data_IF_355814466361
#
_entry.id   IF_355814466361
#
_cell.length_a   1.000
_cell.length_b   1.000
_cell.length_c   1.000
_cell.angle_alpha   90.00
_cell.angle_beta   90.00
_cell.angle_gamma   90.00
#
_symmetry.space_group_name_H-M   'P 1'
#
loop_
_entity.id
_entity.type
_entity.pdbx_description
1 polymer ?
#
# COMPACT_ATOMS: atom_id res chain seq x y z
N UNK A 1 29.01 9.69 5.35
CA UNK A 1 29.42 8.14 5.29
C UNK A 1 27.66 7.33 5.69
N UNK A 2 27.23 7.14 6.59
CA UNK A 2 26.39 6.53 7.13
C UNK A 2 25.00 6.18 6.29
N UNK A 3 25.27 7.04 5.43
CA UNK A 3 24.11 6.64 3.98
C UNK A 3 24.52 5.85 3.11
N UNK A 4 25.62 6.15 2.64
CA UNK A 4 26.59 4.86 1.73
C UNK A 4 26.87 3.68 2.64
N UNK A 5 27.00 3.46 3.77
CA UNK A 5 27.19 2.11 4.26
C UNK A 5 25.54 1.78 4.52
N UNK A 6 24.79 2.61 4.60
CA UNK A 6 23.21 1.43 4.59
C UNK A 6 22.91 0.90 3.32
N UNK A 7 22.88 2.15 2.53
CA UNK A 7 22.99 1.56 1.19
C UNK A 7 23.68 0.12 0.46
N UNK A 8 25.16 -0.35 0.84
CA UNK A 8 25.69 -0.75 0.85
C UNK A 8 25.63 -2.31 1.52
N UNK A 9 24.68 -2.18 2.65
CA UNK A 9 23.97 -3.71 2.98
C UNK A 9 23.17 -3.73 2.50
N UNK A 10 22.07 -3.02 2.08
CA UNK A 10 20.88 -3.22 1.07
C UNK A 10 21.40 -3.89 -0.20
N UNK A 11 22.71 -3.36 -0.72
CA UNK A 11 22.95 -3.74 -2.03
C UNK A 11 23.67 -5.32 -1.73
N UNK A 12 24.26 -5.23 -0.64
CA UNK A 12 25.48 -6.50 -0.22
C UNK A 12 23.81 -7.65 -0.37
N UNK A 13 23.22 -7.41 1.13
CA UNK A 13 21.55 -8.64 0.83
C UNK A 13 21.54 -8.52 -0.42
N UNK A 14 21.59 -7.88 -1.09
CA UNK A 14 20.23 -8.30 -2.56
C UNK A 14 21.26 -9.42 -3.31
N UNK A 15 22.57 -8.89 -3.37
CA UNK A 15 23.81 -9.83 -3.93
C UNK A 15 23.78 -11.14 -3.15
N UNK A 16 23.57 -10.96 -2.08
CA UNK A 16 23.39 -12.36 -1.50
C UNK A 16 22.18 -13.19 -1.70
N UNK A 17 21.28 -12.67 -1.63
CA UNK A 17 20.05 -13.46 -2.04
C UNK A 17 19.94 -14.00 -3.46
N UNK A 18 20.52 -13.23 -4.65
CA UNK A 18 20.86 -13.46 -5.61
C UNK A 18 21.57 -14.61 -6.22
N UNK A 19 22.90 -14.82 -5.43
CA UNK A 19 23.78 -15.92 -5.13
C UNK A 19 22.72 -17.10 -5.10
N UNK A 20 22.10 -17.06 -3.28
CA UNK A 20 20.88 -18.29 -3.42
C UNK A 20 20.29 -18.15 -4.15
N UNK A 21 20.33 -17.65 -5.30
CA UNK A 21 19.06 -18.16 -6.55
C UNK A 21 17.49 -17.91 -6.34
N UNK A 22 17.67 -16.83 -5.13
CA UNK A 22 16.10 -16.21 -4.47
C UNK A 22 15.73 -15.59 -5.58
N UNK A 23 14.22 -14.96 -5.11
CA UNK A 23 13.40 -15.01 -6.25
C UNK A 23 13.21 -13.19 -6.21
N UNK A 24 13.46 -12.26 -6.97
CA UNK A 24 13.87 -10.67 -6.70
C UNK A 24 12.33 -10.35 -6.35
N UNK A 25 10.63 -10.96 -6.53
CA UNK A 25 9.45 -11.02 -5.94
C UNK A 25 9.78 -10.75 -4.57
N UNK A 26 9.95 -11.70 -3.76
CA UNK A 26 10.54 -11.81 -2.34
C UNK A 26 10.59 -11.20 -1.72
N UNK A 27 9.60 -10.41 -0.46
CA UNK A 27 9.45 -8.96 0.25
C UNK A 27 10.85 -8.52 0.55
N UNK A 28 12.04 -8.87 0.80
CA UNK A 28 13.14 -8.70 1.52
C UNK A 28 13.92 -7.98 0.51
N UNK A 29 13.70 -8.45 -0.81
CA UNK A 29 14.74 -8.10 -1.86
C UNK A 29 13.98 -7.30 -2.57
N UNK A 30 12.78 -6.99 -2.67
CA UNK A 30 11.65 -5.43 -2.68
C UNK A 30 12.34 -4.60 -1.61
N UNK A 31 12.65 -4.84 -0.51
CA UNK A 31 12.41 -3.70 0.49
C UNK A 31 13.54 -3.40 0.67
N UNK A 32 14.98 -3.74 0.44
CA UNK A 32 15.89 -3.88 0.00
C UNK A 32 16.47 -2.74 -1.59
N UNK A 33 15.54 -3.35 -2.12
CA UNK A 33 15.77 -2.34 -3.73
C UNK A 33 15.03 -1.20 -3.54
N UNK A 34 14.04 -0.97 -2.89
CA UNK A 34 13.28 0.54 -3.22
C UNK A 34 13.93 1.37 -1.88
N UNK A 35 14.56 0.53 -1.05
CA UNK A 35 15.81 1.32 0.12
C UNK A 35 17.18 1.80 -0.90
N UNK A 36 17.53 1.08 -1.48
CA UNK A 36 18.65 1.19 -2.57
C UNK A 36 18.47 2.79 -2.69
N UNK A 37 17.31 2.64 -3.71
CA UNK A 37 16.44 3.71 -4.55
C UNK A 37 16.40 4.86 -3.93
N UNK A 38 15.82 4.74 -2.80
CA UNK A 38 15.30 6.20 -2.03
C UNK A 38 16.62 6.83 -1.56
N UNK A 39 17.58 5.88 -0.65
CA UNK A 39 18.48 6.38 -0.47
C UNK A 39 19.67 7.28 -1.43
N UNK A 40 19.89 6.30 -2.49
CA UNK A 40 20.53 7.36 -3.66
C UNK A 40 20.07 8.22 -4.30
N UNK A 41 19.12 8.45 -4.56
CA UNK A 41 18.62 9.47 -5.09
C UNK A 41 18.45 10.51 -3.92
N UNK A 42 18.25 10.37 -2.62
CA UNK A 42 18.62 10.94 -1.29
C UNK A 42 19.83 12.04 -1.53
N UNK A 43 21.12 10.86 -1.45
CA UNK A 43 22.24 11.37 -1.38
C UNK A 43 23.16 12.44 -2.17
N UNK A 44 21.87 12.56 -3.68
CA UNK A 44 22.68 13.85 -4.01
C UNK A 44 21.93 14.92 -3.91
N UNK A 45 20.61 15.08 -3.11
CA UNK A 45 20.14 16.06 -2.45
C UNK A 45 19.89 17.28 -3.49
N UNK A 46 19.05 16.73 -4.72
CA UNK A 46 19.33 17.58 -5.54
C UNK A 46 17.59 18.51 -4.87
N UNK A 47 17.61 19.81 -5.69
CA UNK A 47 16.19 20.48 -5.60
C UNK A 47 16.41 21.50 -3.94
N UNK A 48 17.33 21.66 -3.36
CA UNK A 48 17.28 21.88 -2.29
C UNK A 48 16.71 21.40 -1.05
N UNK A 49 16.86 19.78 -1.40
CA UNK A 49 16.31 18.94 0.17
C UNK A 49 17.41 18.81 1.12
N UNK A 50 16.32 18.96 2.49
CA UNK A 50 17.39 20.17 3.41
C UNK A 50 18.34 18.58 4.07
N UNK A 51 19.83 18.57 4.60
CA UNK A 51 20.07 17.69 4.80
C UNK A 51 19.45 17.59 6.54
N UNK A 52 20.26 15.72 6.91
CA UNK A 52 19.00 15.19 7.90
C UNK A 52 20.36 14.90 8.96
N UNK A 53 20.06 14.92 10.07
CA UNK A 53 20.84 14.19 11.03
C UNK A 53 21.53 12.40 10.92
N UNK A 54 22.27 12.17 11.45
CA UNK A 54 22.42 10.67 11.83
C UNK A 54 21.25 9.46 12.47
N UNK A 55 20.66 10.27 13.39
CA UNK A 55 19.41 10.10 13.77
C UNK A 55 18.56 9.17 13.22
N UNK A 56 18.31 9.95 11.84
CA UNK A 56 17.20 9.57 10.88
C UNK A 56 17.82 8.59 9.90
N UNK A 57 19.08 8.40 9.94
CA UNK A 57 19.51 7.38 9.23
C UNK A 57 19.81 6.02 10.28
N UNK A 58 19.97 6.26 11.20
CA UNK A 58 19.81 4.94 12.62
C UNK A 58 18.70 4.50 12.13
N UNK A 59 17.75 5.03 12.26
CA UNK A 59 16.09 4.36 12.59
C UNK A 59 16.07 4.09 11.36
N UNK A 60 15.94 4.44 9.84
CA UNK A 60 16.10 3.75 8.60
C UNK A 60 17.12 2.41 8.48
N UNK A 61 18.18 2.18 9.18
CA UNK A 61 19.15 1.47 9.32
C UNK A 61 18.21 0.03 10.20
N UNK A 62 18.08 0.39 11.27
CA UNK A 62 17.60 -0.50 12.24
C UNK A 62 16.18 -1.45 11.53
N UNK A 63 15.78 -0.26 11.28
CA UNK A 63 14.23 -0.92 10.49
C UNK A 63 14.96 -2.02 9.34
N UNK A 64 15.34 -1.70 8.71
CA UNK A 64 15.76 -2.47 7.59
C UNK A 64 16.70 -3.67 8.07
N UNK A 65 17.76 -3.58 8.87
CA UNK A 65 18.49 -4.51 9.67
C UNK A 65 17.56 -5.68 10.26
N UNK A 66 16.55 -5.36 11.01
CA UNK A 66 15.32 -5.68 11.92
C UNK A 66 14.28 -6.49 10.73
N UNK A 67 13.98 -5.83 9.48
CA UNK A 67 13.14 -6.54 8.71
C UNK A 67 14.19 -8.01 8.05
N UNK A 68 15.00 -7.41 8.00
CA UNK A 68 16.03 -8.72 7.27
C UNK A 68 16.02 -9.48 8.02
N UNK A 69 16.83 -9.87 9.27
CA UNK A 69 16.65 -11.00 10.50
C UNK A 69 15.01 -11.01 10.75
N UNK A 70 14.23 -10.39 10.85
CA UNK A 70 13.00 -11.16 10.64
C UNK A 70 12.68 -12.39 9.65
N UNK A 71 12.98 -11.70 8.64
CA UNK A 71 12.77 -12.72 7.21
C UNK A 71 13.83 -14.08 7.75
N UNK A 72 14.85 -13.70 7.78
CA UNK A 72 16.23 -14.88 8.14
C UNK A 72 15.62 -15.29 9.63
N UNK A 73 14.91 -15.25 10.38
CA UNK A 73 14.23 -16.54 11.22
C UNK A 73 13.26 -17.04 11.27
N UNK A 74 12.20 -16.38 10.20
CA UNK A 74 11.18 -16.86 9.11
C UNK A 74 11.56 -18.00 8.75
N UNK A 75 12.47 -18.01 7.35
CA UNK A 75 12.97 -18.17 7.10
C UNK A 75 13.61 -19.93 7.01
N UNK A 76 14.02 -19.87 8.48
CA UNK A 76 14.74 -20.84 8.94
C UNK A 76 14.04 -21.82 9.83
N UNK A 77 12.30 -21.23 10.38
CA UNK A 77 11.61 -21.83 11.42
C UNK A 77 11.01 -23.17 10.08
N UNK A 78 11.09 -24.09 10.63
CA UNK A 78 10.51 -25.27 10.17
C UNK A 78 9.17 -24.94 10.19
N UNK A 79 8.56 -25.37 8.73
CA UNK A 79 7.05 -24.93 8.38
C UNK A 79 5.97 -25.46 9.50
N UNK A 80 6.07 -26.65 10.19
CA UNK A 80 5.85 -27.01 11.39
C UNK A 80 5.18 -25.96 12.47
N UNK A 81 5.92 -24.89 12.73
CA UNK A 81 5.25 -23.89 13.93
C UNK A 81 3.96 -23.58 13.42
N UNK A 82 3.17 -23.79 12.07
CA UNK A 82 1.87 -23.03 12.54
C UNK A 82 0.74 -24.61 11.85
N UNK A 83 0.59 -25.69 12.41
CA UNK A 83 -0.18 -26.38 11.98
C UNK A 83 -1.76 -25.53 11.86
N UNK A 84 -2.40 -25.65 10.41
CA UNK A 84 -3.99 -24.71 10.22
C UNK A 84 -3.27 -23.39 9.35
N UNK A 85 -2.13 -22.93 9.32
CA UNK A 85 -1.69 -22.10 8.47
C UNK A 85 -2.04 -22.59 6.69
N UNK A 86 -1.48 -23.27 6.43
CA UNK A 86 -1.83 -23.55 5.02
C UNK A 86 -3.34 -23.44 4.02
N UNK A 87 -4.49 -23.94 5.17
CA UNK A 87 -5.80 -24.20 4.94
C UNK A 87 -6.29 -22.65 5.03
N UNK A 88 -5.75 -21.92 5.49
CA UNK A 88 -6.02 -20.35 5.52
C UNK A 88 -5.67 -19.59 4.17
N UNK A 89 -4.65 -19.96 3.61
CA UNK A 89 -4.33 -19.55 1.90
C UNK A 89 -5.01 -20.18 1.10
N UNK A 90 -5.65 -21.29 1.01
CA UNK A 90 -6.83 -22.15 0.09
C UNK A 90 -7.82 -21.66 0.37
N UNK A 91 -8.31 -20.82 -0.09
CA UNK A 91 -9.51 -20.23 -0.02
C UNK A 91 -9.57 -19.78 -1.54
N UNK A 92 -11.32 -20.12 -2.35
CA UNK A 92 -12.23 -19.47 -2.91
C UNK A 92 -13.01 -18.47 -3.47
N UNK A 93 -13.09 -17.14 -4.00
CA UNK A 93 -13.85 -16.70 -4.44
C UNK A 93 -15.45 -16.42 -3.87
N UNK A 94 -16.35 -16.04 -2.82
CA UNK A 94 -17.13 -15.67 -2.71
C UNK A 94 -18.29 -14.85 -3.82
N UNK A 95 -18.10 -15.33 -4.66
CA UNK A 95 -18.86 -14.84 -6.19
C UNK A 95 -20.32 -14.03 -5.89
N UNK A 96 -21.12 -14.77 -5.02
CA UNK A 96 -22.59 -14.26 -4.57
C UNK A 96 -21.39 -12.85 -3.52
N UNK A 97 -20.79 -12.81 -3.03
CA UNK A 97 -20.37 -11.65 -2.01
C UNK A 97 -19.92 -10.90 -2.50
N UNK A 98 -18.74 -10.77 -3.87
CA UNK A 98 -18.00 -9.92 -4.45
C UNK A 98 -19.00 -8.96 -5.19
N UNK A 99 -19.85 -9.70 -6.11
CA UNK A 99 -20.70 -8.81 -6.91
C UNK A 99 -21.58 -8.12 -6.88
N UNK A 100 -22.63 -8.56 -5.54
CA UNK A 100 -23.42 -6.87 -4.81
C UNK A 100 -22.00 -5.80 -4.43
N UNK A 101 -20.95 -6.52 -3.93
CA UNK A 101 -20.04 -5.61 -3.53
C UNK A 101 -19.56 -4.68 -4.27
N UNK A 102 -19.36 -4.96 -5.48
CA UNK A 102 -18.67 -4.23 -6.74
C UNK A 102 -19.73 -3.06 -7.24
N UNK A 103 -21.07 -4.19 -7.29
CA UNK A 103 -23.04 -3.30 -7.73
C UNK A 103 -22.65 -1.71 -6.48
N UNK A 104 -22.30 -2.15 -5.29
CA UNK A 104 -22.92 -1.63 -4.59
C UNK A 104 -21.79 0.05 -4.56
N UNK A 105 -20.48 -0.68 -5.05
CA UNK A 105 -19.41 0.42 -5.06
C UNK A 105 -19.30 1.56 -6.40
N UNK A 106 -19.75 1.17 -7.28
CA UNK A 106 -20.59 1.78 -8.42
C UNK A 106 -21.44 2.92 -8.18
N UNK A 107 -23.00 1.72 -7.03
CA UNK A 107 -23.75 2.72 -6.63
C UNK A 107 -23.46 3.92 -5.99
N UNK A 108 -22.75 4.25 -4.63
CA UNK A 108 -22.03 4.89 -3.86
C UNK A 108 -21.21 5.60 -4.65
N UNK A 109 -20.48 5.58 -5.36
CA UNK A 109 -19.62 6.67 -6.24
C UNK A 109 -20.66 7.18 -7.06
N UNK A 110 -21.62 7.10 -7.55
CA UNK A 110 -22.40 7.57 -8.75
C UNK A 110 -22.53 9.25 -8.09
N UNK A 111 -22.58 10.04 -6.72
CA UNK A 111 -23.00 10.69 -6.58
C UNK A 111 -21.58 11.68 -6.32
N UNK A 112 -20.90 11.40 -5.94
CA UNK A 112 -19.64 11.55 -5.59
C UNK A 112 -19.31 12.40 -7.00
N UNK A 113 -18.85 11.06 -8.23
CA UNK A 113 -18.53 11.41 -9.28
C UNK A 113 -19.23 12.63 -9.94
N UNK A 114 -20.56 12.54 -10.23
CA UNK A 114 -20.83 13.52 -10.95
C UNK A 114 -20.82 14.73 -10.15
N UNK A 115 -20.69 15.16 -8.58
CA UNK A 115 -20.63 16.10 -8.24
C UNK A 115 -19.28 16.36 -8.61
N UNK A 116 -17.99 15.80 -8.30
CA UNK A 116 -17.14 16.64 -9.18
C UNK A 116 -16.88 16.55 -10.55
N UNK A 117 -17.16 16.03 -11.41
CA UNK A 117 -17.40 16.15 -12.65
C UNK A 117 -17.91 17.76 -12.96
N UNK A 118 -18.85 17.96 -12.52
CA UNK A 118 -19.69 19.16 -12.50
C UNK A 118 -18.98 20.70 -11.92
N UNK A 119 -18.43 19.96 -10.75
CA UNK A 119 -17.24 21.01 -10.65
C UNK A 119 -15.71 21.23 -11.53
N UNK A 120 -15.19 20.41 -11.66
CA UNK A 120 -14.54 20.18 -13.54
C UNK A 120 -14.75 20.72 -14.40
N UNK A 121 -16.53 20.78 -14.66
CA UNK A 121 -16.78 21.16 -15.51
C UNK A 121 -17.56 23.24 -15.42
N UNK A 122 -17.33 23.35 -14.15
CA UNK A 122 -17.32 24.76 -13.87
C UNK A 122 -15.98 25.46 -13.84
N UNK A 123 -15.08 24.86 -13.75
CA UNK A 123 -13.47 25.30 -14.19
C UNK A 123 -12.72 25.24 -13.27
N UNK A 124 -13.27 23.98 -11.77
CA UNK A 124 -12.66 23.74 -10.97
C UNK A 124 -11.43 22.85 -11.25
N UNK A 125 -9.75 22.87 -10.49
CA UNK A 125 -9.20 21.96 -10.73
C UNK A 125 -8.89 21.04 -9.80
N UNK A 126 -8.39 19.50 -10.16
CA UNK A 126 -8.40 18.49 -9.36
C UNK A 126 -7.63 18.91 -7.95
N UNK A 127 -6.36 20.01 -7.90
CA UNK A 127 -5.99 20.77 -6.65
C UNK A 127 -7.20 21.10 -5.92
N UNK A 128 -7.89 22.21 -6.25
CA UNK A 128 -9.00 22.66 -5.77
C UNK A 128 -9.93 21.85 -5.31
N UNK A 129 -10.26 20.27 -5.68
CA UNK A 129 -11.29 19.44 -5.41
C UNK A 129 -10.75 18.62 -4.47
N UNK A 130 -9.27 18.12 -3.68
CA UNK A 130 -8.37 17.76 -3.09
C UNK A 130 -8.51 18.51 -1.87
N UNK A 131 -8.21 19.81 -1.61
CA UNK A 131 -7.66 20.77 -1.02
C UNK A 131 -8.87 21.62 -0.18
N UNK A 132 -9.80 22.42 -0.94
CA UNK A 132 -10.66 23.13 -0.51
C UNK A 132 -12.49 22.85 -1.14
N UNK A 133 -12.18 21.71 -1.85
CA UNK A 133 -13.74 21.42 -2.19
C UNK A 133 -14.32 20.03 -1.95
N UNK A 134 -13.66 19.29 -0.80
CA UNK A 134 -13.72 17.99 -0.76
C UNK A 134 -14.57 17.52 0.21
N UNK A 135 -15.32 18.40 0.78
CA UNK A 135 -17.03 18.92 1.24
C UNK A 135 -17.88 18.63 0.06
N UNK A 136 -17.90 19.75 -0.68
CA UNK A 136 -18.87 19.93 -1.53
C UNK A 136 -19.06 18.52 -2.82
N UNK A 137 -17.52 17.76 -2.54
CA UNK A 137 -17.98 16.64 -3.66
C UNK A 137 -18.76 15.48 -2.36
N UNK A 138 -18.01 14.98 -1.09
CA UNK A 138 -18.56 14.17 -0.84
C UNK A 138 -19.87 14.29 0.56
N UNK A 139 -19.97 15.96 0.90
CA UNK A 139 -21.07 16.21 1.83
C UNK A 139 -20.63 15.64 3.25
N UNK A 140 -21.28 16.03 4.27
CA UNK A 140 -21.70 15.33 5.18
C UNK A 140 -22.68 14.27 5.72
N UNK A 141 -22.23 13.12 6.21
CA UNK A 141 -23.67 12.36 6.13
C UNK A 141 -22.93 10.99 6.16
N UNK A 142 -24.00 9.69 5.59
CA UNK A 142 -23.48 8.47 5.18
C UNK A 142 -22.78 8.16 3.72
N UNK A 143 -22.98 9.06 3.53
CA UNK A 143 -22.28 9.08 1.52
C UNK A 143 -20.74 9.23 2.06
N UNK A 144 -20.46 10.06 3.10
CA UNK A 144 -18.45 10.09 3.71
C UNK A 144 -18.11 9.16 4.11
N UNK A 145 -19.13 8.66 5.29
CA UNK A 145 -19.08 7.31 5.87
C UNK A 145 -18.72 6.08 4.96
N UNK A 146 -19.54 5.89 3.47
CA UNK A 146 -19.38 5.17 3.37
C UNK A 146 -18.09 5.13 1.97
N UNK A 147 -18.18 6.90 1.54
CA UNK A 147 -16.71 6.72 0.74
C UNK A 147 -15.55 6.07 1.67
N UNK A 148 -15.43 6.76 2.84
CA UNK A 148 -14.27 6.00 3.41
C UNK A 148 -14.18 4.79 4.11
N UNK A 149 -15.15 4.62 4.68
CA UNK A 149 -15.13 3.02 5.44
C UNK A 149 -15.32 2.02 4.57
N UNK A 150 -16.22 2.02 2.97
CA UNK A 150 -16.62 0.97 2.01
C UNK A 150 -15.83 1.20 0.74
N UNK A 151 -16.17 2.60 -0.19
CA UNK A 151 -15.53 2.73 -1.31
C UNK A 151 -13.97 2.75 -1.58
N UNK A 152 -12.97 3.49 -0.49
CA UNK A 152 -11.64 3.75 -0.33
C UNK A 152 -11.06 2.56 0.24
N UNK A 153 -11.32 1.48 0.91
CA UNK A 153 -10.89 0.07 1.51
C UNK A 153 -11.58 -1.24 0.42
N UNK A 154 -12.57 -0.86 0.01
CA UNK A 154 -12.84 -1.74 -1.22
C UNK A 154 -12.34 -1.69 -2.44
N UNK A 155 -12.16 -0.50 -3.02
CA UNK A 155 -11.49 -0.61 -3.79
C UNK A 155 -9.55 -0.99 -3.81
N UNK A 156 -9.19 -0.79 -2.90
CA UNK A 156 -8.10 -1.39 -2.36
C UNK A 156 -7.72 -2.64 -2.18
N UNK A 157 -8.92 -3.46 -1.79
CA UNK A 157 -8.69 -4.78 -1.76
C UNK A 157 -8.95 -5.08 -3.71
N UNK A 158 -10.00 -4.30 -4.10
CA UNK A 158 -10.16 -4.97 -5.86
C UNK A 158 -9.70 -4.60 -6.48
N UNK A 159 -8.41 -4.35 -6.61
CA UNK A 159 -6.92 -3.85 -7.15
C UNK A 159 -6.07 -5.02 -6.72
N UNK A 160 -6.05 -5.36 -5.25
CA UNK A 160 -5.11 -6.32 -5.15
C UNK A 160 -5.48 -7.71 -6.15
N UNK A 161 -7.20 -8.09 -5.86
CA UNK A 161 -7.76 -9.19 -6.18
C UNK A 161 -7.72 -9.19 -8.00
N UNK A 162 -8.37 -8.19 -8.82
CA UNK A 162 -8.12 -7.68 -10.26
C UNK A 162 -6.90 -8.20 -10.74
N UNK A 163 -6.04 -7.82 -10.20
CA UNK A 163 -4.44 -8.22 -10.45
C UNK A 163 -4.06 -9.84 -10.71
N UNK A 164 -4.60 -9.84 -9.09
CA UNK A 164 -4.23 -11.31 -9.01
C UNK A 164 -4.93 -12.54 -9.70
N UNK A 165 -6.19 -12.05 -10.01
CA UNK A 165 -7.22 -12.66 -11.25
C UNK A 165 -6.92 -12.54 -12.64
N UNK A 166 -6.45 -11.63 -12.73
CA UNK A 166 -5.84 -11.28 -14.10
C UNK A 166 -4.43 -12.47 -14.71
N UNK A 167 -3.91 -12.57 -13.47
CA UNK A 167 -2.91 -13.88 -13.77
C UNK A 167 -3.74 -14.83 -13.50
N UNK A 168 -4.66 -15.48 -13.29
CA UNK A 168 -5.22 -16.43 -12.75
C UNK A 168 -5.24 -17.58 -13.93
N UNK A 169 -5.44 -18.36 -13.92
CA UNK A 169 -5.83 -19.74 -14.69
C UNK A 169 -7.50 -19.53 -14.85
N UNK A 170 -8.31 -18.91 -13.74
CA UNK A 170 -9.64 -18.33 -13.95
C UNK A 170 -10.06 -17.08 -14.10
N UNK A 171 -8.83 -16.15 -15.15
CA UNK A 171 -8.96 -14.74 -15.31
C UNK A 171 -10.54 -14.10 -16.04
N UNK A 172 -11.11 -12.92 -15.49
CA UNK A 172 -12.11 -12.76 -15.91
C UNK A 172 -11.40 -11.37 -16.49
N UNK A 173 -11.50 -10.80 -17.74
CA UNK A 173 -11.08 -9.58 -17.73
C UNK A 173 -11.58 -8.22 -17.14
N UNK A 174 -13.21 -8.90 -16.92
CA UNK A 174 -13.98 -7.82 -16.55
C UNK A 174 -13.22 -6.93 -15.60
N UNK A 175 -12.80 -7.61 -14.47
CA UNK A 175 -12.60 -7.04 -13.20
C UNK A 175 -11.25 -6.51 -12.97
N UNK A 176 -10.73 -6.27 -14.15
CA UNK A 176 -9.36 -5.45 -14.55
C UNK A 176 -10.17 -4.08 -15.21
N UNK A 177 -11.30 -4.29 -16.20
CA UNK A 177 -11.96 -2.82 -16.40
C UNK A 177 -12.66 -2.46 -15.13
N UNK A 178 -13.10 -3.04 -14.54
CA UNK A 178 -13.76 -2.25 -13.44
C UNK A 178 -12.88 -1.52 -12.61
N UNK A 179 -11.68 -2.35 -12.11
CA UNK A 179 -10.88 -2.02 -11.91
C UNK A 179 -10.34 -0.59 -12.05
N UNK A 180 -10.02 -0.51 -13.49
CA UNK A 180 -9.35 0.88 -14.09
C UNK A 180 -10.52 2.02 -13.74
N UNK A 181 -12.32 1.76 -13.74
CA UNK A 181 -12.79 2.41 -14.40
C UNK A 181 -13.53 3.07 -12.42
N UNK A 182 -13.28 2.10 -11.82
CA UNK A 182 -12.64 2.51 -10.28
C UNK A 182 -11.43 3.70 -9.64
N UNK A 183 -10.64 3.38 -10.60
CA UNK A 183 -9.54 4.40 -9.87
C UNK A 183 -10.06 5.83 -10.71
N UNK A 184 -9.98 5.70 -12.22
CA UNK A 184 -10.92 6.92 -12.59
C UNK A 184 -11.40 7.71 -11.81
N UNK A 185 -13.07 6.80 -11.24
CA UNK A 185 -13.66 7.69 -10.54
C UNK A 185 -13.41 7.93 -8.85
N UNK A 186 -12.23 7.25 -8.07
CA UNK A 186 -11.45 8.11 -7.42
C UNK A 186 -10.65 9.12 -7.23
N UNK A 187 -9.79 8.98 -8.87
CA UNK A 187 -8.87 9.89 -9.23
C UNK A 187 -9.36 11.28 -8.92
N UNK A 188 -10.98 11.45 -10.01
CA UNK A 188 -11.70 12.56 -9.93
C UNK A 188 -12.57 12.97 -8.82
N UNK A 189 -12.78 12.04 -7.96
CA UNK A 189 -13.63 11.85 -6.72
C UNK A 189 -12.44 13.08 -5.58
N UNK A 190 -11.39 12.62 -5.24
CA UNK A 190 -10.27 12.82 -4.56
C UNK A 190 -9.27 13.84 -4.87
N UNK A 191 -9.44 14.34 -6.24
CA UNK A 191 -7.74 14.63 -6.78
C UNK A 191 -6.54 13.99 -6.70
N UNK A 192 -6.56 12.79 -5.63
CA UNK A 192 -5.51 11.73 -5.35
C UNK A 192 -5.06 11.24 -6.33
N UNK A 193 -3.85 10.01 -6.52
CA UNK A 193 -3.09 8.94 -7.75
C UNK A 193 -2.44 8.25 -6.47
N UNK A 194 -3.45 8.05 -5.46
CA UNK A 194 -2.53 7.06 -4.50
C UNK A 194 -3.07 5.49 -4.87
N UNK A 195 -4.67 5.37 -5.40
CA UNK A 195 -4.59 4.39 -5.80
C UNK A 195 -4.02 3.63 -7.56
N UNK A 196 -3.58 4.92 -7.98
CA UNK A 196 -2.73 4.17 -9.30
C UNK A 196 -1.31 3.82 -8.78
N UNK A 197 -0.88 3.98 -7.54
CA UNK A 197 0.49 3.51 -7.01
C UNK A 197 -0.11 2.18 -6.39
N UNK A 198 -1.24 2.25 -5.87
CA UNK A 198 -1.50 0.68 -4.94
C UNK A 198 -1.22 -0.37 -6.89
N UNK A 199 -2.06 0.29 -7.76
CA UNK A 199 -2.36 -0.47 -8.35
C UNK A 199 -1.01 -0.56 -9.40
N UNK A 200 -0.10 0.37 -10.06
CA UNK A 200 1.22 -0.05 -10.61
C UNK A 200 2.24 -1.00 -9.54
N UNK A 201 2.42 -0.73 -8.50
CA UNK A 201 2.96 -1.63 -7.50
C UNK A 201 2.43 -3.17 -7.33
N UNK A 202 1.38 -3.28 -7.10
CA UNK A 202 0.29 -4.80 -7.28
C UNK A 202 0.97 -5.52 -8.84
N UNK A 203 0.52 -4.41 -9.69
CA UNK A 203 1.07 -5.06 -11.29
C UNK A 203 2.31 -5.67 -11.33
N UNK A 204 3.55 -4.78 -11.12
CA UNK A 204 4.51 -5.05 -10.84
C UNK A 204 5.00 -6.38 -10.14
N UNK A 205 4.50 -6.18 -9.10
CA UNK A 205 4.98 -7.39 -8.23
C UNK A 205 3.92 -8.90 -8.70
N UNK A 206 3.25 -8.69 -9.55
CA UNK A 206 2.42 -9.71 -10.23
C UNK A 206 3.30 -10.51 -11.56
N UNK A 207 3.67 -9.06 -11.91
CA UNK A 207 4.73 -9.38 -13.19
C UNK A 207 6.05 -9.85 -12.93
N UNK A 208 6.56 -9.63 -11.86
CA UNK A 208 7.60 -10.36 -11.36
C UNK A 208 7.31 -11.86 -11.09
N UNK A 209 6.39 -11.89 -10.53
CA UNK A 209 5.82 -13.19 -10.08
C UNK A 209 5.83 -14.06 -11.47
N UNK A 210 5.09 -13.83 -12.17
CA UNK A 210 4.62 -14.82 -13.22
C UNK A 210 5.26 -14.88 -14.51
N UNK A 211 6.45 -13.57 -14.78
CA UNK A 211 7.54 -13.72 -15.96
C UNK A 211 7.85 -15.23 -15.68
N UNK A 212 8.29 -15.44 -14.51
CA UNK A 212 9.46 -16.78 -14.27
C UNK A 212 8.98 -17.67 -13.85
N UNK A 213 7.37 -18.04 -12.91
CA UNK A 213 7.02 -19.00 -13.09
C UNK A 213 5.58 -19.58 -13.96
N UNK A 214 5.96 -19.65 -15.33
CA UNK A 214 5.46 -19.79 -16.24
C UNK A 214 4.82 -21.36 -16.45
N UNK A 215 3.75 -21.39 -15.69
CA UNK A 215 2.72 -23.04 -15.68
C UNK A 215 1.20 -22.78 -15.62
N UNK A 216 1.19 -21.63 -16.51
CA UNK A 216 -0.40 -21.74 -17.08
C UNK A 216 -0.46 -22.63 -18.34
N UNK A 217 -1.56 -23.36 -18.85
CA UNK A 217 -2.19 -24.46 -19.89
C UNK A 217 -1.83 -23.78 -20.83
N UNK A 218 -1.56 -22.31 -21.61
CA UNK A 218 -0.60 -22.31 -22.95
C UNK A 218 0.37 -21.47 -22.48
N UNK A 219 1.67 -21.42 -23.37
CA UNK A 219 2.67 -20.63 -23.70
C UNK A 219 1.97 -19.22 -24.27
N UNK A 220 1.28 -19.69 -25.21
CA UNK A 220 0.51 -18.01 -26.17
C UNK A 220 -0.38 -16.76 -24.74
N UNK A 221 -0.63 -18.21 -24.04
CA UNK A 221 -1.66 -17.52 -23.36
C UNK A 221 -0.66 -16.36 -22.54
N UNK A 222 0.40 -16.84 -22.23
CA UNK A 222 1.22 -16.28 -20.80
C UNK A 222 2.01 -14.47 -21.43
N UNK A 223 2.52 -15.11 -23.28
CA UNK A 223 2.68 -14.08 -23.33
C UNK A 223 2.01 -12.83 -23.61
N UNK A 224 0.78 -12.83 -24.16
CA UNK A 224 -0.87 -12.25 -23.91
C UNK A 224 -1.01 -11.31 -22.52
N UNK A 225 -0.83 -11.93 -21.47
CA UNK A 225 -0.86 -11.56 -20.11
C UNK A 225 0.34 -10.86 -19.62
N UNK A 226 1.48 -11.04 -19.45
CA UNK A 226 2.26 -10.11 -19.66
C UNK A 226 2.46 -9.08 -20.55
N UNK A 227 2.21 -9.19 -21.96
CA UNK A 227 2.06 -7.84 -22.91
C UNK A 227 1.19 -6.98 -22.22
N UNK A 228 -0.12 -7.41 -21.97
CA UNK A 228 -1.27 -6.36 -21.48
C UNK A 228 -0.85 -5.99 -20.41
N UNK A 229 -0.35 -6.57 -19.16
CA UNK A 229 0.65 -6.27 -17.63
C UNK A 229 1.83 -4.68 -18.08
N UNK A 230 2.14 -5.09 -18.97
CA UNK A 230 3.36 -3.88 -19.48
C UNK A 230 2.83 -2.90 -20.34
N UNK A 231 1.55 -2.79 -20.85
CA UNK A 231 0.92 -1.78 -21.71
C UNK A 231 0.17 -1.32 -20.35
N UNK A 232 -0.65 -1.85 -19.48
CA UNK A 232 -1.18 -1.18 -18.56
C UNK A 232 -0.29 -0.59 -17.63
N UNK A 233 0.80 -1.07 -17.26
CA UNK A 233 1.93 -0.43 -16.40
C UNK A 233 2.10 1.25 -17.12
N UNK A 234 2.83 1.12 -18.28
CA UNK A 234 2.91 2.28 -19.13
C UNK A 234 1.65 3.47 -19.09
N UNK A 235 0.42 3.00 -19.42
CA UNK A 235 -0.70 3.61 -19.62
C UNK A 235 -0.65 4.11 -18.18
N UNK A 236 -0.28 3.19 -16.70
CA UNK A 236 -0.40 4.21 -15.78
C UNK A 236 0.48 4.61 -15.45
N UNK A 237 1.91 4.53 -15.62
CA UNK A 237 2.96 5.74 -15.69
C UNK A 237 2.82 7.38 -16.71
N UNK A 238 2.37 6.86 -17.77
CA UNK A 238 1.71 7.87 -18.53
C UNK A 238 0.40 9.03 -17.67
N UNK A 239 -0.71 8.07 -17.21
CA UNK A 239 -1.12 8.95 -16.39
C UNK A 239 -0.47 9.78 -15.21
N UNK A 240 0.13 9.24 -14.70
CA UNK A 240 1.05 9.89 -13.46
C UNK A 240 1.26 10.86 -14.29
N UNK A 241 2.68 10.96 -15.22
CA UNK A 241 2.64 12.10 -16.09
C UNK A 241 2.21 12.88 -16.45
N UNK A 242 1.18 12.96 -17.10
CA UNK A 242 -0.35 13.87 -17.29
C UNK A 242 -1.41 14.31 -16.12
N UNK A 243 -1.02 14.03 -15.48
CA UNK A 243 -2.04 14.64 -14.20
C UNK A 243 -0.53 15.75 -13.23
N UNK A 244 -0.05 15.00 -13.27
CA UNK A 244 1.74 15.88 -13.01
C UNK A 244 1.51 17.33 -13.84
N UNK A 245 1.18 17.19 -14.65
CA UNK A 245 1.74 18.31 -15.76
C UNK A 245 0.57 19.69 -15.95
N UNK A 246 -0.77 18.89 -15.94
CA UNK A 246 -1.80 19.43 -15.49
C UNK A 246 -2.03 20.28 -13.86
N UNK A 247 -1.16 19.85 -13.38
CA UNK A 247 -1.10 20.58 -12.01
C UNK A 247 0.04 21.92 -12.10
N UNK A 248 0.51 21.46 -13.20
CA UNK A 248 1.66 23.21 -13.21
C UNK A 248 2.88 23.05 -12.82
N UNK A 249 3.05 21.53 -12.25
CA UNK A 249 4.32 21.36 -11.40
C UNK A 249 5.42 20.45 -12.25
N UNK A 250 6.98 21.19 -12.19
CA UNK A 250 7.88 20.86 -12.85
C UNK A 250 8.24 19.06 -12.63
N UNK A 251 7.86 18.11 -13.61
CA UNK A 251 8.22 16.91 -13.48
C UNK A 251 9.17 16.36 -12.75
N UNK A 252 10.68 16.53 -13.26
CA UNK A 252 11.33 16.32 -12.52
C UNK A 252 11.67 16.65 -11.07
N UNK A 253 11.82 17.38 -11.25
CA UNK A 253 11.65 17.89 -9.56
C UNK A 253 10.38 17.09 -8.70
N UNK A 254 9.45 17.18 -8.92
CA UNK A 254 8.32 16.38 -8.88
C UNK A 254 8.07 15.47 -8.14
N UNK A 255 8.72 14.80 -9.23
CA UNK A 255 8.75 12.85 -9.19
C UNK A 255 10.20 12.99 -8.05
N UNK A 256 10.91 13.60 -8.20
CA UNK A 256 12.72 13.24 -7.50
C UNK A 256 12.20 13.49 -5.90
N UNK A 257 11.71 14.45 -5.41
CA UNK A 257 10.92 15.14 -4.38
C UNK A 257 9.96 14.06 -3.49
N UNK A 258 9.02 13.52 -4.53
CA UNK A 258 8.37 12.57 -3.71
C UNK A 258 8.80 11.27 -3.35
N UNK A 259 9.67 11.01 -4.27
CA UNK A 259 10.66 9.62 -4.31
C UNK A 259 11.67 9.75 -3.20
N UNK A 260 12.21 10.65 -2.65
CA UNK A 260 13.38 10.94 -1.77
C UNK A 260 12.83 12.14 -0.42
N UNK A 261 12.08 12.73 -0.90
CA UNK A 261 11.94 14.27 0.13
C UNK A 261 11.93 13.04 1.22
N UNK A 262 10.44 12.23 1.48
CA UNK A 262 10.20 12.00 2.53
C UNK A 262 11.22 11.30 3.80
N UNK A 263 12.76 11.32 3.04
CA UNK A 263 13.59 10.66 4.43
C UNK A 263 13.57 12.12 4.94
N UNK A 264 13.81 13.33 4.46
CA UNK A 264 13.81 14.07 5.35
C UNK A 264 12.69 14.96 6.22
N UNK A 265 11.72 14.61 5.29
CA UNK A 265 10.10 14.59 6.28
C UNK A 265 10.11 13.74 7.65
N UNK A 266 10.61 12.82 7.54
CA UNK A 266 10.70 11.77 8.55
C UNK A 266 11.26 12.38 9.79
N UNK A 267 12.63 12.82 9.71
CA UNK A 267 13.36 13.85 10.33
C UNK A 267 12.42 14.88 11.60
N UNK A 268 11.82 15.91 10.39
CA UNK A 268 10.89 17.04 10.67
C UNK A 268 9.78 16.42 11.74
N UNK A 269 9.25 15.36 11.35
CA UNK A 269 7.85 14.58 11.75
C UNK A 269 8.42 14.18 13.42
N UNK A 270 9.47 13.47 13.57
CA UNK A 270 9.94 13.06 14.52
C UNK A 270 10.03 13.67 15.86
N UNK A 271 10.51 15.17 14.96
CA UNK A 271 11.10 16.33 16.17
C UNK A 271 10.01 17.28 16.75
N UNK A 272 8.65 17.10 16.46
CA UNK A 272 7.50 17.74 16.21
C UNK A 272 6.73 16.85 16.89
N UNK A 273 7.37 15.27 17.23
CA UNK A 273 6.18 14.23 18.39
C UNK A 273 7.44 13.75 19.05
N UNK A 274 7.32 14.12 20.67
CA UNK A 274 7.45 13.56 21.07
C UNK A 274 7.21 12.36 22.20
N UNK A 275 5.72 12.32 22.28
CA UNK A 275 4.89 11.52 22.42
C UNK A 275 4.94 10.46 22.41
N UNK A 276 5.25 8.69 23.23
CA UNK A 276 4.84 7.61 22.24
C UNK A 276 3.18 7.16 22.32
N UNK A 277 2.90 6.71 21.34
CA UNK A 277 1.74 6.56 21.15
C UNK A 277 1.44 4.35 21.38
N UNK A 278 2.31 4.08 21.67
CA UNK A 278 2.23 2.78 22.58
C UNK A 278 2.11 1.98 21.33
N UNK A 279 2.01 1.77 20.17
CA UNK A 279 1.22 0.77 18.65
C UNK A 279 -0.18 1.32 18.44
N UNK A 280 -0.70 2.16 18.75
CA UNK A 280 -1.73 2.91 18.46
C UNK A 280 -1.70 3.47 17.07
N UNK A 281 -0.22 3.87 16.97
CA UNK A 281 0.18 4.97 15.35
C UNK A 281 0.22 4.26 14.69
N UNK A 282 0.68 2.87 14.70
CA UNK A 282 1.00 2.10 13.75
C UNK A 282 0.33 0.88 13.26
N UNK A 283 -1.12 0.76 14.61
CA UNK A 283 -2.46 -0.05 14.24
C UNK A 283 -3.72 1.16 13.91
N UNK A 284 -3.03 2.16 13.86
CA UNK A 284 -4.11 3.01 13.37
C UNK A 284 -5.16 2.98 12.71
N UNK A 285 -4.78 2.43 11.04
CA UNK A 285 -5.73 2.21 10.48
C UNK A 285 -6.81 0.82 10.48
N UNK A 286 -6.06 0.03 11.73
CA UNK A 286 -7.29 -0.94 11.89
C UNK A 286 -7.90 -0.75 13.49
N UNK A 287 -7.04 0.46 14.20
CA UNK A 287 -8.21 0.67 15.26
C UNK A 287 -9.29 1.68 15.13
N UNK A 288 -8.94 2.81 14.21
CA UNK A 288 -10.12 3.33 13.91
C UNK A 288 -11.26 3.43 13.54
N UNK A 289 -11.59 2.09 12.71
CA UNK A 289 -12.62 1.51 12.13
C UNK A 289 -13.24 0.92 13.15
N UNK A 290 -12.81 0.43 14.51
CA UNK A 290 -13.40 -0.50 15.61
C UNK A 290 -14.19 1.13 16.32
N UNK A 291 -13.03 1.88 16.90
CA UNK A 291 -13.84 3.03 17.59
C UNK A 291 -14.96 4.04 16.38
N UNK A 292 -14.81 3.71 15.70
CA UNK A 292 -15.92 4.60 14.73
C UNK A 292 -17.45 3.41 15.04
N UNK A 293 -17.30 2.48 15.14
CA UNK A 293 -18.29 1.26 15.16
C UNK A 293 -18.79 1.52 16.59
N UNK A 294 -18.29 1.36 17.30
CA UNK A 294 -18.52 1.76 18.73
C UNK A 294 -19.02 3.16 19.21
N UNK A 295 -18.72 4.33 18.50
CA UNK A 295 -19.19 5.62 18.82
C UNK A 295 -20.47 5.97 18.04
N UNK A 296 -20.70 4.81 17.07
CA UNK A 296 -21.78 4.53 16.30
C UNK A 296 -22.81 4.04 17.36
N UNK A 297 -22.71 2.86 17.70
CA UNK A 297 -23.70 2.39 18.85
C UNK A 297 -23.68 2.77 20.01
N UNK A 298 -23.35 3.84 20.16
CA UNK A 298 -23.36 4.32 21.75
C UNK A 298 -22.48 3.68 22.65
N UNK A 299 -21.91 2.61 22.40
CA UNK A 299 -21.17 2.25 23.59
C UNK A 299 -19.90 2.86 24.29
N UNK A 300 -19.10 3.73 23.44
CA UNK A 300 -18.23 4.65 23.38
C UNK A 300 -18.03 5.83 22.80
N UNK A 301 -17.44 6.97 23.34
CA UNK A 301 -16.12 7.89 22.57
C UNK A 301 -15.26 7.68 22.20
N UNK A 302 -14.78 8.34 21.78
CA UNK A 302 -13.16 8.62 20.96
C UNK A 302 -12.05 8.43 22.19
N UNK A 303 -11.36 7.66 22.64
CA UNK A 303 -10.83 7.75 23.51
C UNK A 303 -9.49 8.81 23.63
N UNK A 304 -9.22 9.53 24.48
CA UNK A 304 -8.03 10.65 23.79
C UNK A 304 -7.01 10.25 22.89
N UNK A 305 -6.52 8.92 23.39
CA UNK A 305 -5.04 8.15 22.81
C UNK A 305 -5.34 8.57 21.09
N UNK A 306 -6.79 8.37 21.09
CA UNK A 306 -7.47 7.63 20.05
C UNK A 306 -7.72 9.27 19.01
N UNK A 307 -7.95 10.21 19.63
CA UNK A 307 -8.29 11.97 19.04
C UNK A 307 -6.77 12.71 19.03
N UNK A 308 -5.91 12.08 19.65
CA UNK A 308 -4.13 12.59 19.77
C UNK A 308 -3.62 11.94 18.61
N UNK A 309 -3.95 10.91 18.17
CA UNK A 309 -3.27 10.15 16.92
C UNK A 309 -3.62 10.55 15.62
N UNK A 310 -5.25 10.89 15.85
CA UNK A 310 -5.42 11.35 15.09
C UNK A 310 -5.29 13.01 14.25
N UNK A 311 -5.12 13.41 15.52
CA UNK A 311 -4.44 15.02 15.56
C UNK A 311 -3.06 15.15 14.72
N UNK A 312 -2.34 13.91 15.66
CA UNK A 312 -0.61 13.89 14.73
C UNK A 312 -1.36 13.59 13.23
N UNK A 313 -1.50 12.68 12.67
CA UNK A 313 -2.06 12.21 11.21
C UNK A 313 -2.43 13.13 10.38
N UNK A 314 -3.82 14.26 11.20
CA UNK A 314 -3.83 15.38 10.10
C UNK A 314 -2.71 15.95 10.20
N UNK A 315 -2.06 16.42 11.10
CA UNK A 315 -0.78 17.34 10.79
C UNK A 315 -0.09 16.85 9.87
N UNK A 316 0.00 15.57 9.73
CA UNK A 316 1.00 15.31 8.70
C UNK A 316 0.63 15.02 7.73
N UNK A 317 -0.34 15.39 7.20
CA UNK A 317 -1.55 14.88 5.87
C UNK A 317 -1.49 16.07 5.78
N UNK A 318 -1.75 17.08 6.29
CA UNK A 318 -1.40 18.67 5.89
C UNK A 318 -0.26 19.41 5.28
N UNK A 319 -0.06 20.19 3.86
CA UNK A 319 0.49 20.16 3.24
C UNK A 319 1.76 21.29 3.60
N UNK A 320 3.44 20.69 3.78
CA UNK A 320 4.31 22.05 3.90
C UNK A 320 5.41 22.45 2.99
N UNK A 321 6.06 23.04 3.35
CA UNK A 321 6.91 23.25 2.19
C UNK A 321 8.16 22.40 2.87
N UNK A 322 8.68 21.77 1.65
CA UNK A 322 9.91 20.92 2.00
C UNK A 322 10.74 21.06 1.58
N UNK A 323 10.66 22.40 0.42
CA UNK A 323 11.26 22.40 -0.86
C UNK A 323 11.14 23.85 -0.99
N UNK A 324 11.80 24.86 -0.92
CA UNK A 324 11.19 26.65 -1.24
C UNK A 324 9.90 25.79 -2.92
N UNK A 325 8.74 26.88 -3.32
CA UNK A 325 8.17 26.68 -3.97
C UNK A 325 7.15 25.35 -3.76
N UNK A 326 7.30 24.12 -3.07
CA UNK A 326 6.99 22.91 -3.53
C UNK A 326 6.27 22.16 -2.09
N UNK A 327 4.64 22.35 -2.28
CA UNK A 327 4.48 21.48 -0.96
C UNK A 327 4.43 20.11 -0.66
N UNK A 328 4.79 19.56 0.10
CA UNK A 328 5.27 18.01 0.35
C UNK A 328 4.13 17.68 1.41
N UNK A 329 3.16 16.60 1.43
CA UNK A 329 2.65 15.97 2.53
C UNK A 329 2.55 14.75 2.54
N UNK A 330 2.39 14.31 3.75
CA UNK A 330 1.69 12.58 3.91
C UNK A 330 2.91 11.64 3.99
N UNK A 331 3.89 12.00 3.53
CA UNK A 331 5.36 10.83 3.18
C UNK A 331 6.15 10.43 4.29
N UNK A 332 6.16 10.48 5.59
CA UNK A 332 6.85 10.05 6.47
C UNK A 332 7.59 8.80 6.59
N UNK A 333 7.97 8.33 5.56
CA UNK A 333 8.20 6.77 5.22
C UNK A 333 7.34 5.70 6.46
N UNK A 334 7.46 4.91 6.22
CA UNK A 334 6.97 3.34 6.87
C UNK A 334 8.11 3.66 8.57
N UNK A 335 8.87 4.34 8.33
CA UNK A 335 9.68 4.39 9.91
C UNK A 335 9.01 5.29 10.70
N UNK A 336 8.31 6.00 10.59
CA UNK A 336 7.76 7.23 11.71
C UNK A 336 6.92 6.60 12.69
N UNK A 337 5.56 5.93 12.07
CA UNK A 337 4.75 5.32 12.74
C UNK A 337 5.35 4.43 14.22
N UNK A 338 5.92 3.30 13.33
CA UNK A 338 6.75 2.42 14.62
C UNK A 338 8.07 3.07 15.45
N UNK A 339 8.25 4.02 15.22
CA UNK A 339 9.01 5.18 16.04
C UNK A 339 8.43 6.28 16.77
N UNK A 340 7.23 6.55 16.50
CA UNK A 340 6.48 7.47 17.37
C UNK A 340 5.93 6.84 17.78
N UNK A 341 5.54 4.99 17.72
CA UNK A 341 4.92 4.15 18.93
C UNK A 341 6.29 3.73 19.81
N UNK A 342 7.49 3.80 19.65
CA UNK A 342 8.07 3.26 21.08
C UNK A 342 9.61 3.76 20.66
N UNK A 343 9.85 4.74 19.88
CA UNK A 343 11.31 4.95 19.59
C UNK A 343 11.92 4.02 18.28
N UNK A 344 13.62 3.87 18.91
CA UNK A 344 14.56 2.86 18.17
C UNK A 344 13.54 1.40 18.28
N UNK A 345 13.01 1.37 19.68
CA UNK A 345 12.65 0.12 19.90
C UNK A 345 11.47 -0.14 19.43
N UNK A 346 10.18 0.74 19.21
CA UNK A 346 9.13 0.38 18.38
C UNK A 346 9.49 -0.11 17.14
N UNK A 347 10.71 0.55 16.41
CA UNK A 347 11.05 -0.07 15.06
C UNK A 347 11.47 -1.43 15.21
N UNK A 348 12.50 -1.48 15.76
CA UNK A 348 13.24 -2.91 15.70
C UNK A 348 12.06 -4.16 15.86
N UNK A 349 10.86 -4.23 16.87
CA UNK A 349 10.31 -4.52 17.00
C UNK A 349 9.23 -5.01 15.94
N UNK A 350 8.70 -3.66 15.71
CA UNK A 350 7.33 -3.75 14.49
C UNK A 350 8.48 -4.65 12.78
N UNK A 351 9.57 -3.94 12.62
CA UNK A 351 10.30 -4.74 11.58
C UNK A 351 10.71 -6.07 11.28
N UNK A 352 11.05 -6.20 12.65
CA UNK A 352 11.07 -7.98 12.71
C UNK A 352 10.11 -8.69 13.01
N UNK A 353 9.25 -8.19 13.06
CA UNK A 353 8.17 -9.01 13.24
C UNK A 353 7.28 -9.22 11.60
N UNK A 354 7.34 -7.67 11.43
CA UNK A 354 6.90 -7.27 9.83
C UNK A 354 7.60 -8.33 8.95
N UNK A 355 8.39 -8.45 8.38
CA UNK A 355 10.03 -9.31 8.54
C UNK A 355 9.06 -10.58 8.14
N UNK A 356 9.32 -11.03 10.00
CA UNK A 356 8.75 -12.51 9.51
C UNK A 356 7.60 -13.19 9.06
N UNK A 357 6.37 -12.40 9.33
CA UNK A 357 5.30 -11.86 8.63
C UNK A 357 5.73 -12.15 6.99
N UNK A 358 5.67 -11.65 6.67
CA UNK A 358 5.97 -11.17 5.06
C UNK A 358 7.03 -12.19 4.55
N UNK A 359 7.57 -13.21 5.25
CA UNK A 359 8.34 -14.37 4.56
C UNK A 359 7.21 -15.25 4.89
N UNK A 360 6.73 -15.79 5.73
CA UNK A 360 5.81 -16.69 6.08
C UNK A 360 4.43 -16.90 5.34
N UNK A 361 4.14 -15.61 4.38
CA UNK A 361 3.23 -15.02 3.40
C UNK A 361 3.53 -15.86 2.00
N UNK A 362 4.95 -15.12 1.78
CA UNK A 362 5.77 -15.62 0.95
C UNK A 362 5.62 -17.28 0.74
N UNK A 363 6.33 -17.64 2.06
CA UNK A 363 6.55 -19.07 2.01
C UNK A 363 5.01 -20.10 1.84
N UNK A 364 3.66 -19.27 2.09
CA UNK A 364 2.70 -20.20 1.67
C UNK A 364 1.89 -19.19 0.51
N UNK A 365 2.79 -18.69 -0.76
CA UNK A 365 2.11 -18.30 -1.99
C UNK A 365 1.65 -19.62 -2.64
N UNK A 366 0.52 -19.38 -3.13
CA UNK A 366 0.32 -20.59 -4.12
C UNK A 366 -0.47 -19.77 -5.51
N UNK A 367 0.52 -19.86 -6.49
CA UNK A 367 0.20 -19.13 -7.84
C UNK A 367 -0.93 -19.26 -8.40
N UNK A 368 -1.50 -20.65 -8.43
CA UNK A 368 -2.74 -20.36 -8.90
C UNK A 368 -4.44 -20.36 -8.06
N UNK A 369 -4.33 -20.03 -6.52
CA UNK A 369 -4.86 -19.38 -6.17
C UNK A 369 -5.18 -17.90 -5.80
N UNK A 370 -5.96 -17.14 -6.34
CA UNK A 370 -6.24 -15.55 -6.30
C UNK A 370 -6.17 -15.04 -4.78
N UNK A 371 -6.37 -16.00 -3.89
CA UNK A 371 -6.60 -15.52 -2.36
C UNK A 371 -5.17 -15.40 -1.92
N UNK A 372 -4.37 -16.34 -2.14
CA UNK A 372 -3.26 -16.45 -1.69
C UNK A 372 -2.29 -15.21 -2.37
N UNK A 373 -1.90 -14.90 -4.01
CA UNK A 373 -1.79 -13.87 -4.54
C UNK A 373 -2.36 -12.62 -4.14
N UNK A 374 -3.35 -12.44 -3.72
CA UNK A 374 -4.17 -10.75 -2.97
C UNK A 374 -3.14 -10.93 -1.84
N UNK A 375 -3.09 -12.06 -0.97
CA UNK A 375 -2.95 -11.48 0.32
C UNK A 375 -1.05 -11.18 0.24
N UNK A 376 -0.43 -11.70 -0.70
CA UNK A 376 0.99 -11.62 -1.10
C UNK A 376 1.26 -10.27 -1.56
N UNK A 377 -0.05 -9.66 -2.17
CA UNK A 377 0.00 -8.51 -3.21
C UNK A 377 0.04 -6.96 -1.98
N UNK A 378 -0.69 -7.41 -0.70
CA UNK A 378 -1.23 -6.60 -0.11
C UNK A 378 0.02 -6.62 0.91
N UNK A 379 0.63 -7.61 1.16
CA UNK A 379 1.87 -7.27 2.22
C UNK A 379 3.26 -6.88 1.00
N UNK A 380 3.13 -7.14 0.47
CA UNK A 380 4.23 -6.25 -1.12
C UNK A 380 4.38 -5.29 -1.39
N UNK A 381 2.88 -4.90 -1.08
CA UNK A 381 2.67 -2.96 -1.25
C UNK A 381 2.82 -2.39 0.03
N UNK A 382 2.82 -2.76 1.39
CA UNK A 382 2.94 -2.38 2.18
C UNK A 382 4.64 -2.02 2.13
N UNK A 383 5.79 -2.76 1.77
CA UNK A 383 7.08 -2.65 1.65
C UNK A 383 7.55 -2.47 0.33
N UNK A 384 6.39 -1.88 -1.14
CA UNK A 384 6.90 -1.50 -1.92
C UNK A 384 7.21 -0.14 -1.81
N UNK A 385 5.68 0.65 -0.94
CA UNK A 385 5.47 1.95 -1.06
C UNK A 385 5.83 2.50 0.49
N UNK A 386 6.78 1.33 1.32
CA UNK A 386 7.37 2.20 2.20
C UNK A 386 8.46 3.51 2.27
N UNK A 387 8.92 3.61 1.57
CA UNK A 387 9.05 5.14 0.93
C UNK A 387 8.28 6.64 1.03
N UNK A 388 6.76 6.03 0.99
CA UNK A 388 5.62 6.84 1.52
C UNK A 388 5.53 7.40 2.66
N UNK A 389 4.93 5.84 3.32
CA UNK A 389 4.57 5.85 4.77
C UNK A 389 3.86 4.54 4.65
N UNK A 390 3.98 4.02 6.43
CA UNK A 390 3.35 2.90 6.40
C UNK A 390 1.87 2.57 6.15
N UNK A 391 1.65 1.97 5.27
CA UNK A 391 -0.15 1.56 4.60
C UNK A 391 -0.41 1.68 5.16
N UNK A 392 -0.23 0.28 6.27
CA UNK A 392 -1.34 0.12 7.57
C UNK A 392 -1.81 1.27 8.57
N UNK A 393 -1.62 2.11 8.79
CA UNK A 393 -1.75 3.16 9.24
C UNK A 393 -3.11 4.04 8.65
N UNK A 394 -3.59 3.98 7.53
CA UNK A 394 -4.24 3.94 6.79
C UNK A 394 -5.50 3.09 7.16
N UNK A 395 -6.97 3.53 6.96
CA UNK A 395 -7.99 2.51 7.15
C UNK A 395 -8.41 1.84 6.40
N UNK A 396 -8.54 2.47 4.74
CA UNK A 396 -8.59 2.21 3.13
C UNK A 396 -7.59 1.09 3.28
N UNK A 397 -6.59 1.14 3.61
CA UNK A 397 -5.39 -0.18 3.58
C UNK A 397 -5.44 -1.13 4.44
N UNK A 398 -5.90 -1.29 5.55
CA UNK A 398 -6.19 -1.82 7.02
C UNK A 398 -7.13 -2.58 6.60
N UNK A 399 -8.61 -2.04 5.97
CA UNK A 399 -9.73 -2.26 5.85
C UNK A 399 -9.91 -3.15 4.40
N UNK A 400 -8.98 -3.17 3.73
CA UNK A 400 -8.78 -4.00 2.24
C UNK A 400 -8.10 -5.32 2.67
N UNK A 401 -7.67 -5.87 3.86
CA UNK A 401 -7.38 -7.36 4.75
C UNK A 401 -8.82 -8.03 4.81
N UNK A 402 -9.66 -7.07 5.88
CA UNK A 402 -10.57 -7.47 6.49
C UNK A 402 -11.69 -7.79 4.89
N UNK A 403 -11.96 -6.60 3.62
CA UNK A 403 -12.53 -7.31 2.58
C UNK A 403 -11.78 -8.53 2.01
N UNK A 404 -10.62 -8.69 1.74
CA UNK A 404 -10.10 -10.05 1.38
C UNK A 404 -10.61 -11.31 2.06
N UNK A 405 -10.85 -11.13 3.39
CA UNK A 405 -11.43 -12.29 4.06
C UNK A 405 -12.89 -12.56 3.71
N UNK A 406 -13.76 -11.62 3.94
CA UNK A 406 -15.47 -11.51 3.90
C UNK A 406 -15.53 -12.06 2.49
N UNK A 407 -14.42 -11.80 1.44
CA UNK A 407 -14.79 -12.03 0.00
C UNK A 407 -14.81 -13.48 -0.52
N UNK A 408 -13.89 -13.88 0.51
CA UNK A 408 -12.92 -15.55 0.18
C UNK A 408 -14.00 -16.68 1.52
N UNK A 409 -14.08 -17.88 0.83
CA UNK A 409 -14.41 -19.18 1.27
C UNK A 409 -13.61 -20.19 1.42
N UNK A 410 -13.52 -20.97 2.74
CA UNK A 410 -12.56 -22.34 2.37
C UNK A 410 -12.90 -23.20 1.35
N UNK A 411 -12.42 -23.45 0.54
CA UNK A 411 -12.52 -24.38 -0.86
C UNK A 411 -13.72 -25.45 0.00
N UNK A 412 -14.29 -26.35 -0.67
CA UNK A 412 -15.31 -27.29 -0.32
C UNK A 412 -13.99 -28.08 -0.84
N UNK A 413 -13.55 -28.87 0.03
CA UNK A 413 -13.30 -30.24 -0.31
C UNK A 413 -14.28 -31.26 -0.78
N UNK A 414 -14.81 -31.43 -2.34
CA UNK A 414 -15.36 -32.31 -2.43
C UNK A 414 -15.58 -33.70 -2.28
N UNK A 415 -16.51 -34.04 -0.84
CA UNK A 415 -16.72 -35.07 -0.37
C UNK A 415 -16.99 -36.46 -1.14
N UNK A 416 -16.52 -37.06 -2.38
CA UNK A 416 -17.02 -38.13 -3.06
C UNK A 416 -17.68 -38.52 -2.06
N UNK A 417 -19.34 -37.92 -1.50
CA UNK A 417 -20.07 -38.91 -1.09
C UNK A 417 -20.26 -40.56 -2.95
N UNK A 418 -18.90 -41.42 -2.77
CA UNK A 418 -19.20 -42.66 -2.60
C UNK A 418 -20.33 -43.39 -1.61
N UNK A 419 -21.53 -43.05 -2.46
CA UNK A 419 -22.38 -43.93 -1.93
C UNK A 419 -23.57 -44.96 -2.89
#
# INVERSE_FOLDING_TARGET
>A
MLIYLIIGICVLYIIVQLIYKEKVYRPSVLFAVIWVVVLTMYSFRLYGLPEIENRTLIIIALGLCSFFVGTLVNKSSKKYLVVGARKFFEKEVREFALKPMVIAFFLIMFMPVVRSLLLLLSGASLYMIRYSMQNDVLGSGIIAILFNYYCEPFLTFYIVYSIANLFSPYRKNKNILLTIIGILFMTIVTGGRFFIFYFIGALAVCFLIYRRNIDFKSLRTNKKVLKTARILIIIAVTAIIAITITRGSEIGETIYVYFCGSVPFLEQMNDLFTQHTNGAGTFYGFLRPIFVIFRKFGICGFPGWLTNIESIFLKIDNPYYLVPGMLFNSFTTSFFAPYLDGGLFGVVIFYLVLGFFCEGVYKRLDLKNEYSVSWFLLISLIVMLSFFRLTITHYSFSLAFVYLVITHKQKREDVNLMV
#
